data_IF_400730540918
#
_entry.id   IF_400730540918
#
_cell.length_a   1.000
_cell.length_b   1.000
_cell.length_c   1.000
_cell.angle_alpha   90.00
_cell.angle_beta   90.00
_cell.angle_gamma   90.00
#
_symmetry.space_group_name_H-M   'P 1'
#
loop_
_entity.id
_entity.type
_entity.pdbx_description
1 polymer ?
#
# COMPACT_ATOMS: atom_id res chain seq x y z
N UNK A 1 53.16 -29.25 -41.38
CA UNK A 1 51.99 -29.36 -40.66
C UNK A 1 51.08 -28.31 -40.89
N UNK A 2 49.58 -28.40 -41.61
CA UNK A 2 48.62 -27.60 -41.73
C UNK A 2 47.73 -27.41 -40.51
N UNK A 3 47.44 -26.24 -40.79
CA UNK A 3 46.43 -25.57 -39.10
C UNK A 3 45.05 -25.40 -39.46
N UNK A 4 44.62 -26.33 -38.88
CA UNK A 4 43.22 -26.20 -39.09
C UNK A 4 42.77 -24.92 -38.57
N UNK A 5 42.21 -23.59 -39.03
CA UNK A 5 40.98 -23.39 -38.31
C UNK A 5 39.80 -24.01 -38.28
N UNK A 6 39.46 -23.65 -37.16
CA UNK A 6 37.63 -24.02 -36.91
C UNK A 6 37.07 -23.18 -36.99
N UNK A 7 36.03 -22.98 -37.78
CA UNK A 7 35.50 -21.88 -38.15
C UNK A 7 34.15 -21.36 -36.67
N UNK A 8 34.50 -20.09 -36.03
CA UNK A 8 33.43 -20.13 -34.91
C UNK A 8 32.17 -19.82 -35.06
N UNK A 9 31.02 -20.63 -35.08
CA UNK A 9 30.04 -21.07 -35.19
C UNK A 9 29.55 -19.27 -34.91
N UNK A 10 28.79 -18.54 -34.69
CA UNK A 10 28.42 -17.10 -34.71
C UNK A 10 26.87 -17.59 -34.23
N UNK A 11 26.09 -17.95 -33.43
CA UNK A 11 24.62 -18.42 -33.10
C UNK A 11 24.66 -17.23 -32.75
N UNK A 12 23.19 -16.84 -33.84
CA UNK A 12 22.86 -15.47 -33.47
C UNK A 12 21.77 -15.34 -32.09
N UNK A 13 22.41 -14.92 -31.72
CA UNK A 13 21.59 -14.15 -30.48
C UNK A 13 19.71 -14.10 -30.67
N UNK A 14 19.16 -14.99 -30.38
CA UNK A 14 17.59 -14.99 -30.72
C UNK A 14 17.38 -13.39 -29.69
N UNK A 15 16.42 -13.21 -30.35
CA UNK A 15 15.91 -11.73 -29.51
C UNK A 15 15.45 -11.85 -28.75
N UNK A 16 15.79 -11.54 -26.96
CA UNK A 16 15.09 -12.14 -26.34
C UNK A 16 13.74 -11.41 -26.31
N UNK A 17 12.60 -12.16 -25.73
CA UNK A 17 11.38 -11.81 -25.72
C UNK A 17 10.98 -11.27 -24.49
N UNK A 18 10.60 -9.54 -24.94
CA UNK A 18 10.25 -8.74 -23.53
C UNK A 18 9.68 -9.49 -22.57
N UNK A 19 10.00 -9.65 -21.34
CA UNK A 19 9.07 -10.51 -20.36
C UNK A 19 7.54 -9.71 -20.42
N UNK A 20 6.61 -11.00 -20.39
CA UNK A 20 5.22 -11.04 -20.47
C UNK A 20 4.33 -11.76 -19.41
N UNK A 21 4.70 -11.24 -17.72
CA UNK A 21 3.48 -11.85 -17.03
C UNK A 21 2.31 -11.48 -16.97
N UNK A 22 1.28 -12.87 -16.91
CA UNK A 22 -0.20 -12.63 -17.34
C UNK A 22 -0.93 -13.14 -16.27
N UNK A 23 -1.85 -12.53 -16.04
CA UNK A 23 -3.01 -13.13 -15.30
C UNK A 23 -4.24 -13.36 -15.70
N UNK A 24 -4.46 -14.40 -15.84
CA UNK A 24 -5.76 -15.05 -16.40
C UNK A 24 -6.91 -14.99 -15.13
N UNK A 25 -8.11 -14.20 -15.35
CA UNK A 25 -9.26 -14.48 -15.03
C UNK A 25 -10.45 -15.45 -15.14
N UNK A 26 -10.71 -15.93 -14.18
CA UNK A 26 -11.85 -17.32 -14.71
C UNK A 26 -13.30 -16.76 -13.82
N UNK A 27 -14.36 -16.21 -14.59
CA UNK A 27 -15.36 -15.52 -14.45
C UNK A 27 -16.88 -16.00 -14.26
N UNK A 28 -17.35 -16.33 -13.58
CA UNK A 28 -18.71 -17.05 -13.30
C UNK A 28 -19.51 -16.00 -12.88
N UNK A 29 -21.27 -16.12 -13.47
CA UNK A 29 -22.41 -15.99 -13.37
C UNK A 29 -22.90 -16.82 -12.70
N UNK A 30 -23.57 -16.82 -11.43
CA UNK A 30 -24.80 -17.90 -10.82
C UNK A 30 -24.23 -19.32 -10.96
N UNK A 31 -22.81 -19.46 -10.28
CA UNK A 31 -22.56 -20.43 -10.77
C UNK A 31 -21.93 -21.16 -11.76
N UNK A 32 -22.27 -20.15 -13.16
CA UNK A 32 -22.27 -20.93 -14.50
C UNK A 32 -20.99 -20.25 -14.79
N UNK A 33 -20.29 -20.71 -15.87
CA UNK A 33 -19.14 -20.04 -16.10
C UNK A 33 -19.69 -18.92 -17.14
N UNK A 34 -18.96 -18.10 -17.08
CA UNK A 34 -19.33 -16.70 -17.93
C UNK A 34 -18.57 -16.17 -18.57
N UNK A 35 -17.04 -16.09 -18.39
CA UNK A 35 -16.22 -15.87 -19.67
C UNK A 35 -14.36 -15.43 -18.52
N UNK A 36 -13.53 -15.15 -19.98
CA UNK A 36 -12.51 -15.16 -19.30
C UNK A 36 -12.11 -13.73 -19.43
N UNK A 37 -10.95 -13.08 -18.97
CA UNK A 37 -9.81 -12.03 -19.25
C UNK A 37 -8.49 -12.40 -19.07
N UNK A 38 -7.30 -12.00 -20.07
CA UNK A 38 -6.02 -11.65 -19.46
C UNK A 38 -5.53 -10.44 -19.10
N UNK A 39 -4.27 -10.26 -18.48
CA UNK A 39 -4.26 -9.17 -17.44
C UNK A 39 -2.81 -9.07 -18.14
N UNK A 40 -2.11 -8.29 -19.18
CA UNK A 40 -0.95 -8.43 -19.30
C UNK A 40 -0.17 -7.42 -17.71
N UNK A 41 0.62 -7.59 -17.54
CA UNK A 41 1.42 -7.00 -16.15
C UNK A 41 2.18 -5.66 -17.22
N UNK A 42 2.45 -4.75 -16.53
CA UNK A 42 3.97 -3.91 -16.73
C UNK A 42 4.63 -3.32 -15.64
N UNK A 43 4.87 -4.44 -15.05
CA UNK A 43 5.43 -4.98 -14.02
C UNK A 43 7.49 -4.44 -14.43
N UNK A 44 8.07 -3.73 -15.21
CA UNK A 44 8.84 -2.60 -15.20
C UNK A 44 8.67 -1.24 -14.77
N UNK A 45 7.79 -1.15 -14.90
CA UNK A 45 6.95 0.69 -14.75
C UNK A 45 6.59 0.91 -13.58
N UNK A 46 5.90 -0.71 -13.36
CA UNK A 46 4.81 -0.37 -12.33
C UNK A 46 5.24 -2.01 -11.00
N UNK A 47 6.53 -2.49 -10.73
CA UNK A 47 7.46 -3.51 -9.99
C UNK A 47 6.05 -4.05 -8.99
N UNK A 48 6.45 -2.61 -8.06
CA UNK A 48 5.76 -2.56 -6.61
C UNK A 48 4.30 -3.38 -6.35
N UNK A 49 3.50 -2.81 -7.42
CA UNK A 49 2.09 -3.05 -7.88
C UNK A 49 1.80 -4.52 -8.11
N UNK A 50 2.38 -4.28 -9.52
CA UNK A 50 2.62 -6.29 -9.60
C UNK A 50 3.09 -7.15 -8.63
N UNK A 51 3.95 -6.83 -8.48
CA UNK A 51 4.76 -7.97 -7.02
C UNK A 51 3.93 -7.79 -6.26
N UNK A 52 3.09 -6.83 -5.45
CA UNK A 52 1.93 -7.19 -4.88
C UNK A 52 0.82 -7.99 -5.08
N UNK A 53 0.37 -7.92 -6.86
CA UNK A 53 -1.08 -8.63 -7.18
C UNK A 53 -0.58 -9.85 -7.36
N UNK A 54 0.19 -10.13 -7.48
CA UNK A 54 1.12 -11.29 -8.09
C UNK A 54 1.01 -12.25 -6.78
N UNK A 55 1.53 -11.66 -5.76
CA UNK A 55 1.99 -12.70 -4.60
C UNK A 55 0.62 -12.84 -3.74
N UNK A 56 -0.33 -11.63 -3.85
CA UNK A 56 -1.84 -12.10 -3.93
C UNK A 56 -2.54 -13.36 -4.16
N UNK A 57 -2.31 -13.09 -5.75
CA UNK A 57 -3.44 -13.86 -6.57
C UNK A 57 -2.88 -15.52 -6.37
N UNK A 58 -1.22 -15.80 -6.33
CA UNK A 58 -1.24 -16.89 -5.96
C UNK A 58 -1.11 -17.36 -4.48
N UNK A 59 -1.00 -16.57 -3.69
CA UNK A 59 -1.53 -16.69 -2.17
C UNK A 59 0.40 -16.91 -1.40
N UNK A 60 1.16 -16.34 -2.41
CA UNK A 60 2.25 -16.47 -1.49
C UNK A 60 3.18 -15.69 -0.58
N UNK A 61 2.10 -14.94 -0.25
CA UNK A 61 2.03 -13.88 0.72
C UNK A 61 0.95 -14.25 2.08
N UNK A 62 1.22 -14.63 3.43
CA UNK A 62 0.33 -14.58 4.20
C UNK A 62 -0.28 -12.84 4.52
N UNK A 63 -1.65 -13.05 4.32
CA UNK A 63 -2.41 -11.71 4.36
C UNK A 63 -3.95 -12.01 5.32
N UNK A 64 -3.97 -10.68 6.11
CA UNK A 64 -4.80 -10.30 6.95
C UNK A 64 -6.52 -10.55 6.52
N UNK A 65 -7.31 -11.28 6.83
CA UNK A 65 -8.87 -11.12 6.41
C UNK A 65 -9.58 -10.30 7.52
N UNK A 66 -9.88 -8.87 7.32
CA UNK A 66 -9.81 -8.03 8.13
C UNK A 66 -11.69 -8.48 8.59
N UNK A 67 -12.28 -8.87 7.78
CA UNK A 67 -13.66 -9.02 8.29
C UNK A 67 -13.77 -10.29 9.19
N UNK A 68 -12.81 -11.56 9.09
CA UNK A 68 -12.73 -12.56 9.80
C UNK A 68 -11.54 -12.54 11.09
N UNK A 69 -11.02 -11.55 11.02
CA UNK A 69 -9.33 -10.99 12.04
C UNK A 69 -8.77 -12.10 12.02
N UNK A 70 -8.72 -12.91 11.28
CA UNK A 70 -7.71 -14.05 11.08
C UNK A 70 -6.21 -14.10 9.75
N UNK A 71 -4.96 -14.67 9.91
CA UNK A 71 -4.41 -14.40 8.64
C UNK A 71 -4.77 -15.37 8.07
N UNK A 72 -4.54 -15.47 6.52
CA UNK A 72 -4.94 -16.28 6.10
C UNK A 72 -3.42 -16.70 4.80
N UNK A 73 -3.63 -17.52 4.10
CA UNK A 73 -2.26 -17.87 3.23
C UNK A 73 -2.54 -18.70 2.07
N UNK A 74 -3.25 -17.78 1.68
CA UNK A 74 -4.26 -18.47 0.16
C UNK A 74 -4.52 -17.29 -1.31
N UNK A 75 -4.48 -17.97 -2.34
CA UNK A 75 -5.20 -16.65 -3.31
C UNK A 75 -6.25 -15.72 -2.86
N UNK A 76 -6.14 -14.71 -2.45
CA UNK A 76 -6.62 -13.48 -2.18
C UNK A 76 -8.14 -13.03 -2.78
N UNK A 77 -7.58 -13.10 -4.59
CA UNK A 77 -8.64 -13.02 -5.49
C UNK A 77 -9.77 -13.63 -5.54
N UNK A 78 -9.11 -15.27 -5.72
CA UNK A 78 -10.05 -16.10 -5.55
C UNK A 78 -11.55 -16.02 -4.92
N UNK A 79 -13.03 -16.22 -5.29
CA UNK A 79 -13.80 -16.17 -4.88
C UNK A 79 -14.65 -14.64 -4.65
N UNK A 80 -13.76 -14.12 -5.05
CA UNK A 80 -14.53 -12.22 -5.09
C UNK A 80 -14.80 -11.84 -5.81
N UNK A 81 -15.66 -10.84 -5.35
CA UNK A 81 -16.67 -10.26 -6.59
C UNK A 81 -16.41 -9.04 -7.39
N UNK A 82 -16.98 -8.44 -8.36
CA UNK A 82 -16.62 -7.07 -8.66
C UNK A 82 -17.67 -6.03 -7.88
N UNK A 83 -17.26 -5.19 -6.72
CA UNK A 83 -17.98 -4.69 -5.63
C UNK A 83 -18.51 -3.47 -6.38
N UNK A 84 -17.53 -2.76 -7.23
CA UNK A 84 -18.26 -1.38 -8.10
C UNK A 84 -18.11 -1.83 -9.62
N UNK A 85 -19.15 -1.59 -10.75
CA UNK A 85 -19.32 -1.64 -12.14
C UNK A 85 -20.11 -0.05 -12.73
N UNK A 86 -19.73 0.40 -13.53
CA UNK A 86 -20.36 1.64 -13.86
C UNK A 86 -20.23 1.51 -15.52
N UNK A 87 -21.35 1.04 -15.87
CA UNK A 87 -21.56 1.35 -17.50
C UNK A 87 -20.95 1.89 -18.11
N UNK A 88 -19.69 1.25 -19.21
CA UNK A 88 -18.83 1.80 -20.13
C UNK A 88 -17.68 2.80 -19.37
N UNK A 89 -17.78 2.70 -18.08
CA UNK A 89 -16.64 3.28 -17.37
C UNK A 89 -15.35 2.90 -16.98
N UNK A 90 -16.13 1.57 -16.01
CA UNK A 90 -15.60 1.06 -15.06
C UNK A 90 -15.78 0.11 -14.80
N UNK A 91 -15.14 -1.26 -14.41
CA UNK A 91 -15.62 -2.37 -12.77
C UNK A 91 -14.39 -2.26 -11.98
N UNK A 92 -14.62 -2.35 -10.57
CA UNK A 92 -13.78 -2.52 -9.55
C UNK A 92 -14.16 -3.98 -8.82
N UNK A 93 -12.74 -4.38 -8.34
CA UNK A 93 -13.22 -5.66 -7.96
C UNK A 93 -11.57 -5.40 -7.05
N UNK A 94 -11.51 -7.13 -6.10
CA UNK A 94 -10.09 -7.02 -5.03
C UNK A 94 -10.77 -6.65 -3.61
N UNK A 95 -12.04 -6.27 -3.35
CA UNK A 95 -12.36 -6.32 -1.74
C UNK A 95 -13.30 -7.69 -1.11
N UNK A 96 -12.54 -8.26 0.02
CA UNK A 96 -12.67 -9.53 0.84
C UNK A 96 -14.41 -9.05 0.89
N UNK A 97 -15.11 -7.65 1.42
CA UNK A 97 -16.04 -7.49 1.78
C UNK A 97 -16.71 -7.08 1.28
N UNK A 98 -16.65 -7.06 -0.17
CA UNK A 98 -17.86 -6.71 -1.07
C UNK A 98 -17.69 -5.31 -1.14
N UNK A 99 -17.72 -4.29 -0.59
CA UNK A 99 -17.75 -2.96 -0.84
C UNK A 99 -16.68 -1.75 -0.96
N UNK A 100 -15.87 -2.07 -1.03
CA UNK A 100 -14.46 -1.79 -1.98
C UNK A 100 -13.72 -0.84 -0.65
N UNK A 101 -14.23 -1.20 0.50
CA UNK A 101 -13.52 -0.54 1.74
C UNK A 101 -12.27 -1.16 2.42
N UNK A 102 -11.82 -2.51 1.71
CA UNK A 102 -10.60 -3.24 2.49
C UNK A 102 -9.91 -3.66 2.00
N UNK A 103 -8.67 -4.19 2.79
CA UNK A 103 -7.73 -4.11 1.92
C UNK A 103 -6.65 -5.31 2.62
N UNK A 104 -5.43 -5.93 2.24
CA UNK A 104 -5.23 -7.38 2.51
C UNK A 104 -4.54 -7.68 4.51
N UNK A 105 -4.77 -6.05 4.90
CA UNK A 105 -4.47 -5.50 6.01
C UNK A 105 -2.93 -4.39 5.93
N UNK A 106 -2.91 -4.74 4.66
CA UNK A 106 -1.80 -3.28 4.60
C UNK A 106 -1.93 -2.54 3.00
N UNK A 107 -1.12 -1.68 2.90
CA UNK A 107 -0.75 -0.35 1.40
C UNK A 107 0.14 -0.63 0.91
N UNK A 108 0.62 -0.71 0.03
CA UNK A 108 1.59 -0.24 -0.96
C UNK A 108 2.13 1.01 -1.33
N UNK A 109 3.30 1.50 -1.83
CA UNK A 109 3.12 2.78 -2.35
C UNK A 109 3.28 3.01 -3.54
N UNK A 110 3.03 4.05 -4.43
CA UNK A 110 2.76 4.14 -6.01
C UNK A 110 3.41 3.64 -6.34
N UNK A 111 3.62 3.55 -7.67
CA UNK A 111 4.17 3.09 -8.89
C UNK A 111 3.77 4.86 -9.88
N UNK A 112 5.05 5.23 -10.53
CA UNK A 112 4.18 6.54 -10.81
C UNK A 112 5.33 6.47 -12.54
N UNK A 113 5.87 5.69 -12.57
CA UNK A 113 6.59 5.90 -14.12
C UNK A 113 6.00 4.72 -15.24
N UNK A 114 4.85 4.43 -15.41
CA UNK A 114 3.91 4.38 -16.15
C UNK A 114 3.28 5.49 -16.79
N UNK A 115 2.99 5.37 -18.34
CA UNK A 115 2.66 6.29 -18.89
C UNK A 115 1.35 5.77 -18.53
N UNK A 116 0.38 6.83 -18.09
CA UNK A 116 -0.94 7.06 -17.74
C UNK A 116 -1.91 6.25 -19.53
N UNK A 117 -2.45 5.18 -18.52
CA UNK A 117 -3.49 4.06 -19.34
C UNK A 117 -4.21 4.29 -20.39
N UNK A 118 -4.32 4.04 -21.59
CA UNK A 118 -5.16 3.52 -22.37
C UNK A 118 -6.30 3.04 -22.12
N UNK A 119 -7.97 2.59 -22.78
CA UNK A 119 -8.34 1.94 -22.30
C UNK A 119 -8.26 0.44 -22.43
N UNK A 120 -9.42 -0.06 -21.39
CA UNK A 120 -8.72 -1.55 -20.59
C UNK A 120 -7.32 -1.32 -20.03
N UNK A 121 -7.10 -0.50 -19.36
CA UNK A 121 -6.01 -0.61 -18.26
C UNK A 121 -6.47 -1.10 -16.89
N UNK A 122 -5.63 -1.33 -16.39
CA UNK A 122 -5.90 -1.97 -15.05
C UNK A 122 -5.64 -1.27 -13.81
N UNK A 123 -5.88 -0.62 -13.32
CA UNK A 123 -5.40 0.32 -12.22
C UNK A 123 -5.20 -0.19 -10.73
N UNK A 124 -4.69 0.06 -9.59
CA UNK A 124 -4.70 -0.52 -8.22
C UNK A 124 -5.49 0.66 -7.69
N UNK A 125 -6.78 0.63 -7.19
CA UNK A 125 -7.52 1.53 -6.50
C UNK A 125 -7.36 1.89 -5.08
N UNK A 126 -6.91 3.09 -4.91
CA UNK A 126 -6.92 3.48 -3.35
C UNK A 126 -7.28 4.59 -2.89
N UNK A 127 -7.05 5.02 -1.43
CA UNK A 127 -7.43 6.12 -0.95
C UNK A 127 -7.31 7.54 -1.04
N UNK A 128 -6.06 7.59 -1.63
CA UNK A 128 -4.64 8.26 -1.79
C UNK A 128 -3.64 7.74 -2.44
N UNK A 129 -2.43 8.94 -2.17
CA UNK A 129 -0.94 8.21 -2.03
C UNK A 129 -0.77 7.87 -1.34
N UNK A 130 0.15 6.33 -1.93
CA UNK A 130 0.97 5.05 -0.87
C UNK A 130 -0.34 4.45 -0.10
N UNK A 131 -1.57 4.28 -0.46
CA UNK A 131 -2.41 3.53 -0.42
C UNK A 131 -3.09 2.34 -1.38
N UNK A 132 -2.32 2.06 -1.77
CA UNK A 132 -1.88 0.37 -2.90
C UNK A 132 -2.60 -0.23 -2.28
N UNK A 133 -3.77 -0.86 -2.08
CA UNK A 133 -3.87 -2.41 -1.10
C UNK A 133 -3.91 -3.83 -2.29
N UNK A 134 -4.99 -4.44 -2.13
CA UNK A 134 -5.61 -5.01 -3.26
C UNK A 134 -6.58 -4.60 -4.06
N UNK A 135 -7.44 -3.69 -3.91
CA UNK A 135 -8.27 -3.40 -4.89
C UNK A 135 -7.58 -2.93 -6.29
N UNK A 136 -8.50 -3.01 -7.17
CA UNK A 136 -8.06 -2.65 -8.69
C UNK A 136 -9.07 -2.22 -9.30
N UNK A 137 -9.25 -1.32 -10.26
CA UNK A 137 -10.28 -1.20 -11.35
C UNK A 137 -9.63 -1.38 -12.66
N UNK A 138 -10.77 -1.78 -13.94
CA UNK A 138 -10.19 -1.60 -15.07
C UNK A 138 -11.04 -0.41 -15.70
N UNK A 139 -10.66 0.31 -16.54
CA UNK A 139 -11.00 1.60 -17.16
C UNK A 139 -11.78 1.12 -18.64
N UNK A 140 -12.72 1.56 -19.03
CA UNK A 140 -13.70 1.44 -20.28
C UNK A 140 -13.56 2.33 -21.29
N UNK A 141 -13.79 2.33 -22.15
CA UNK A 141 -14.05 3.44 -23.81
C UNK A 141 -14.59 4.61 -23.11
N UNK A 142 -15.63 4.54 -22.21
CA UNK A 142 -16.28 5.83 -21.75
C UNK A 142 -15.72 6.42 -20.54
N UNK A 143 -14.50 6.29 -20.14
CA UNK A 143 -13.84 6.88 -19.10
C UNK A 143 -13.15 7.71 -19.96
N UNK A 144 -12.92 9.22 -19.21
CA UNK A 144 -12.65 10.63 -19.31
C UNK A 144 -11.11 10.45 -18.54
N UNK A 145 -10.02 10.96 -19.21
CA UNK A 145 -8.57 11.63 -18.63
C UNK A 145 -9.33 12.17 -16.86
N UNK A 146 -9.57 13.02 -16.79
CA UNK A 146 -10.02 13.29 -15.62
C UNK A 146 -10.59 12.71 -14.42
N UNK A 147 -11.30 11.54 -14.75
CA UNK A 147 -11.64 10.42 -13.67
C UNK A 147 -10.00 9.39 -13.15
N UNK A 148 -9.18 9.70 -13.93
CA UNK A 148 -7.70 9.11 -13.26
C UNK A 148 -6.57 10.14 -12.84
N UNK A 149 -7.42 11.60 -12.51
CA UNK A 149 -6.65 12.01 -11.51
C UNK A 149 -7.44 12.54 -10.02
N UNK A 150 -7.31 11.58 -8.95
CA UNK A 150 -7.75 11.68 -7.70
C UNK A 150 -6.58 13.20 -7.41
N UNK A 151 -7.29 14.44 -6.35
CA UNK A 151 -7.41 15.00 -5.61
C UNK A 151 -5.81 14.64 -5.10
N UNK A 152 -4.38 14.96 -5.57
CA UNK A 152 -3.00 14.99 -4.59
C UNK A 152 -2.54 13.44 -5.07
N UNK A 153 -3.23 12.98 -6.43
CA UNK A 153 -2.42 11.99 -7.07
C UNK A 153 -2.72 11.22 -8.48
N UNK A 154 -1.92 10.24 -9.31
CA UNK A 154 -2.27 9.51 -9.95
C UNK A 154 -2.56 8.23 -9.41
N UNK A 155 -3.45 7.28 -10.24
CA UNK A 155 -3.60 5.89 -10.11
C UNK A 155 -2.32 4.87 -10.42
N UNK A 156 -1.57 3.91 -9.77
CA UNK A 156 -0.67 3.30 -10.04
C UNK A 156 -1.58 2.25 -11.56
N UNK A 157 -0.83 2.21 -12.55
CA UNK A 157 -1.60 1.17 -13.58
C UNK A 157 -0.67 0.00 -13.55
N UNK A 158 -0.84 -1.10 -13.25
CA UNK A 158 -0.55 -2.42 -13.19
C UNK A 158 -0.19 -3.04 -14.28
N UNK A 159 -1.48 -3.10 -15.34
CA UNK A 159 -1.81 -3.98 -16.43
C UNK A 159 -3.02 -3.40 -17.39
N UNK A 160 -2.60 -4.16 -18.40
CA UNK A 160 -3.71 -4.12 -19.53
C UNK A 160 -4.35 -5.56 -19.78
N UNK A 161 -5.70 -5.27 -20.14
CA UNK A 161 -6.84 -6.21 -20.02
C UNK A 161 -6.41 -6.54 -21.80
N UNK A 162 -6.04 -7.69 -22.30
CA UNK A 162 -5.65 -8.30 -24.00
C UNK A 162 -7.28 -8.91 -24.61
N UNK A 163 -6.65 -8.34 -25.72
CA UNK A 163 -8.20 -9.18 -26.58
C UNK A 163 -8.69 -10.31 -26.61
N UNK A 164 -7.07 -10.94 -26.86
CA UNK A 164 -7.21 -12.38 -26.75
C UNK A 164 -7.42 -13.15 -25.39
N UNK A 165 -8.15 -14.10 -25.52
CA UNK A 165 -7.91 -14.82 -24.21
C UNK A 165 -7.10 -16.19 -24.49
N UNK A 166 -7.18 -16.92 -22.75
CA UNK A 166 -6.64 -18.19 -22.48
C UNK A 166 -7.28 -19.19 -21.87
N UNK A 167 -7.96 -20.44 -22.60
CA UNK A 167 -7.75 -20.71 -23.50
C UNK A 167 -8.03 -19.80 -24.90
N UNK A 168 -7.47 -19.83 -26.19
CA UNK A 168 -7.76 -19.04 -27.25
C UNK A 168 -9.68 -19.57 -27.48
N UNK A 169 -10.14 -18.15 -28.01
CA UNK A 169 -11.05 -18.42 -28.51
C UNK A 169 -12.31 -17.52 -28.25
N UNK A 170 -11.93 -16.56 -27.40
CA UNK A 170 -12.77 -15.75 -26.18
C UNK A 170 -11.85 -14.22 -26.88
N UNK A 171 -12.45 -12.80 -26.26
CA UNK A 171 -12.94 -11.87 -26.52
C UNK A 171 -12.44 -10.92 -24.94
N UNK A 172 -11.27 -11.30 -24.21
CA UNK A 172 -11.47 -10.77 -22.54
C UNK A 172 -11.98 -9.32 -22.67
N UNK A 173 -11.68 -7.62 -23.52
CA UNK A 173 -12.55 -6.89 -23.50
C UNK A 173 -13.71 -6.97 -23.44
N UNK A 174 -14.10 -8.03 -24.64
CA UNK A 174 -15.72 -8.20 -24.43
C UNK A 174 -16.31 -8.84 -23.53
N UNK A 175 -15.74 -9.47 -22.58
CA UNK A 175 -15.84 -9.98 -20.67
C UNK A 175 -16.07 -9.12 -20.08
N UNK A 176 -14.72 -8.12 -20.13
CA UNK A 176 -14.95 -6.98 -19.14
C UNK A 176 -16.29 -6.26 -19.35
N UNK A 177 -16.60 -5.60 -20.49
CA UNK A 177 -17.57 -4.81 -21.07
C UNK A 177 -19.04 -5.53 -20.67
N UNK A 178 -19.10 -6.79 -20.90
CA UNK A 178 -19.91 -7.88 -20.30
C UNK A 178 -20.30 -7.26 -19.11
N UNK A 179 -19.24 -7.83 -18.50
CA UNK A 179 -19.36 -7.20 -16.79
C UNK A 179 -19.70 -5.83 -16.46
N UNK A 180 -19.56 -4.85 -17.02
CA UNK A 180 -19.95 -3.11 -16.66
C UNK A 180 -21.24 -3.28 -17.23
N UNK A 181 -22.29 -4.27 -17.48
CA UNK A 181 -23.35 -3.83 -17.46
C UNK A 181 -24.20 -4.46 -16.95
N UNK A 182 -23.92 -5.00 -16.17
CA UNK A 182 -24.16 -6.08 -15.01
C UNK A 182 -24.09 -5.04 -13.50
N UNK A 183 -24.69 -5.11 -12.29
CA UNK A 183 -25.46 -5.26 -11.23
C UNK A 183 -24.10 -5.54 -10.05
N UNK A 184 -23.32 -4.79 -9.40
CA UNK A 184 -22.01 -4.66 -8.50
C UNK A 184 -22.67 -6.44 -7.95
N UNK A 185 -21.39 -7.62 -7.34
CA UNK A 185 -21.47 -8.30 -6.80
C UNK A 185 -22.06 -9.63 -7.64
N UNK A 186 -22.60 -9.24 -8.60
CA UNK A 186 -23.10 -10.15 -10.15
C UNK A 186 -22.03 -11.82 -10.46
N UNK A 187 -21.16 -10.91 -10.76
CA UNK A 187 -20.02 -11.72 -11.23
C UNK A 187 -19.09 -12.24 -10.08
N UNK A 188 -18.41 -13.20 -10.11
CA UNK A 188 -17.14 -14.13 -9.31
C UNK A 188 -16.55 -14.19 -9.93
N UNK A 189 -15.34 -13.59 -9.15
CA UNK A 189 -13.92 -14.30 -9.64
C UNK A 189 -13.59 -15.56 -9.30
N UNK A 190 -13.86 -17.01 -10.31
CA UNK A 190 -13.64 -17.93 -9.71
C UNK A 190 -11.67 -18.08 -9.34
N UNK A 191 -11.25 -18.03 -10.21
CA UNK A 191 -10.08 -18.07 -9.95
C UNK A 191 -8.83 -16.74 -10.68
N UNK A 192 -7.72 -16.44 -10.19
CA UNK A 192 -6.46 -15.83 -11.05
C UNK A 192 -5.42 -16.51 -10.81
N UNK A 193 -5.09 -16.76 -12.00
CA UNK A 193 -4.18 -17.72 -12.63
C UNK A 193 -2.81 -17.02 -13.46
N UNK A 194 -1.67 -17.12 -12.83
CA UNK A 194 -0.43 -15.88 -12.82
C UNK A 194 0.28 -17.05 -14.25
N UNK A 195 0.16 -16.33 -15.33
CA UNK A 195 1.79 -17.47 -16.44
C UNK A 195 2.68 -16.49 -16.72
N UNK A 196 3.68 -17.18 -16.53
CA UNK A 196 5.03 -17.00 -16.71
C UNK A 196 5.70 -17.03 -18.05
N UNK A 197 5.73 -16.02 -19.36
CA UNK A 197 6.41 -17.16 -19.99
C UNK A 197 7.74 -16.95 -20.89
N UNK A 198 8.68 -16.00 -19.93
CA UNK A 198 10.19 -15.88 -20.21
C UNK A 198 10.82 -16.56 -18.96
N UNK A 199 12.06 -16.95 -19.07
CA UNK A 199 13.11 -16.91 -18.54
C UNK A 199 12.83 -15.71 -16.92
N UNK A 200 12.91 -14.23 -18.01
CA UNK A 200 12.99 -13.21 -17.11
C UNK A 200 11.60 -12.79 -16.07
N UNK A 201 10.62 -13.28 -16.43
CA UNK A 201 9.53 -13.51 -15.87
C UNK A 201 9.41 -14.68 -14.29
N UNK A 202 9.89 -15.63 -14.75
CA UNK A 202 10.66 -16.69 -13.58
C UNK A 202 11.60 -16.23 -12.63
N UNK A 203 12.36 -15.38 -13.08
CA UNK A 203 13.46 -14.28 -12.62
C UNK A 203 12.66 -13.77 -11.57
N UNK A 204 11.92 -12.86 -12.14
CA UNK A 204 11.24 -12.06 -11.11
C UNK A 204 9.67 -12.78 -9.88
N UNK A 205 9.77 -14.05 -10.57
CA UNK A 205 8.58 -14.51 -9.73
C UNK A 205 9.92 -15.18 -8.39
N UNK A 206 10.55 -15.83 -9.03
CA UNK A 206 11.65 -16.28 -7.82
C UNK A 206 12.20 -15.39 -7.09
N UNK A 207 12.12 -14.07 -7.78
CA UNK A 207 12.80 -12.62 -6.55
C UNK A 207 11.67 -12.29 -5.42
N UNK A 208 10.43 -12.59 -5.89
CA UNK A 208 8.78 -12.31 -5.26
C UNK A 208 9.05 -13.15 -3.92
N UNK A 209 9.67 -14.80 -3.90
CA UNK A 209 9.81 -16.17 -3.35
C UNK A 209 10.91 -15.81 -2.02
N UNK A 210 12.14 -14.96 -2.80
CA UNK A 210 13.54 -14.80 -2.06
C UNK A 210 13.55 -14.03 -0.93
N UNK A 211 13.60 -14.11 -0.05
CA UNK A 211 13.46 -13.00 1.73
C UNK A 211 14.54 -11.89 1.25
N UNK A 212 16.14 -12.50 0.79
CA UNK A 212 16.95 -11.53 0.40
C UNK A 212 16.59 -10.70 -1.11
N UNK A 213 15.87 -11.14 -1.92
CA UNK A 213 15.65 -10.33 -2.54
C UNK A 213 14.55 -9.07 -2.78
N UNK A 214 13.49 -9.77 -1.55
CA UNK A 214 12.61 -8.74 -1.30
C UNK A 214 12.50 -7.63 -0.63
N UNK A 215 13.89 -7.54 0.01
CA UNK A 215 14.46 -5.96 0.16
C UNK A 215 13.86 -5.10 -0.67
N UNK A 216 14.19 -5.56 -1.83
CA UNK A 216 14.14 -4.41 -3.30
C UNK A 216 12.81 -4.02 -3.25
N UNK A 217 11.82 -4.94 -2.82
CA UNK A 217 10.04 -4.33 -3.13
C UNK A 217 9.49 -3.90 -2.18
N UNK A 218 9.90 -3.74 -0.89
CA UNK A 218 9.65 -3.96 0.47
C UNK A 218 7.67 -3.80 0.77
N UNK A 219 7.73 -4.92 0.42
CA UNK A 219 6.36 -5.40 0.34
C UNK A 219 5.94 -6.16 1.85
N UNK A 220 5.24 -5.67 2.14
CA UNK A 220 4.32 -6.03 3.33
C UNK A 220 4.04 -7.79 3.89
N UNK A 221 3.96 -8.17 4.79
CA UNK A 221 3.34 -9.67 4.99
C UNK A 221 2.36 -9.49 6.72
N UNK A 222 1.22 -10.09 6.36
CA UNK A 222 0.94 -10.92 7.65
C UNK A 222 1.32 -12.21 8.65
N UNK A 223 1.08 -12.09 9.56
CA UNK A 223 1.47 -13.28 10.44
C UNK A 223 0.52 -13.10 12.17
N UNK A 224 0.18 -14.19 12.06
CA UNK A 224 -0.52 -14.42 13.61
C UNK A 224 0.28 -14.08 14.86
N UNK A 225 0.07 -13.26 15.51
CA UNK A 225 1.07 -13.12 16.77
C UNK A 225 1.10 -13.74 17.96
N UNK A 226 1.85 -13.64 18.96
CA UNK A 226 2.18 -14.66 20.28
C UNK A 226 1.32 -13.72 21.24
N UNK A 227 0.66 -14.20 21.67
CA UNK A 227 0.05 -13.24 22.41
C UNK A 227 0.30 -13.60 24.35
N UNK A 228 0.89 -12.90 25.05
CA UNK A 228 1.19 -13.42 26.35
C UNK A 228 1.06 -11.89 27.29
N UNK A 229 0.24 -12.75 28.34
CA UNK A 229 -0.11 -11.81 29.51
C UNK A 229 0.73 -11.12 30.72
N UNK A 230 0.72 -10.31 31.15
CA UNK A 230 1.49 -9.35 31.80
C UNK A 230 1.24 -9.09 32.74
N UNK A 231 0.55 -9.29 34.11
CA UNK A 231 0.22 -8.67 35.41
C UNK A 231 1.01 -7.60 36.15
N UNK A 232 0.72 -6.37 36.23
CA UNK A 232 1.17 -5.54 37.50
C UNK A 232 0.02 -5.50 38.51
N UNK A 233 0.71 -4.77 39.55
CA UNK A 233 0.25 -4.56 40.54
C UNK A 233 -1.52 -4.42 40.04
N UNK A 234 -1.92 -3.24 39.70
CA UNK A 234 -2.93 -2.90 39.22
C UNK A 234 -3.46 -2.81 37.79
N UNK A 235 -2.90 -3.70 36.91
CA UNK A 235 -2.85 -3.50 35.62
C UNK A 235 -2.92 -5.04 35.04
N UNK A 236 -3.86 -5.44 34.07
CA UNK A 236 -3.40 -6.49 33.34
C UNK A 236 -2.62 -6.07 31.40
N UNK A 237 -1.78 -6.16 31.22
CA UNK A 237 -1.29 -6.52 29.83
C UNK A 237 -1.67 -7.28 29.15
N UNK A 238 -1.95 -6.97 27.99
CA UNK A 238 -1.75 -7.95 26.84
C UNK A 238 -0.52 -7.53 26.01
N UNK A 239 0.45 -8.41 26.25
CA UNK A 239 1.48 -8.37 25.32
C UNK A 239 1.78 -9.15 23.74
N UNK A 240 2.40 -8.41 23.14
CA UNK A 240 2.83 -9.85 21.94
C UNK A 240 4.36 -9.82 21.16
N UNK A 241 4.37 -10.41 20.44
CA UNK A 241 5.85 -10.48 19.83
C UNK A 241 5.39 -9.88 18.71
N UNK A 242 6.64 -8.42 18.06
CA UNK A 242 6.65 -7.89 17.03
C UNK A 242 7.60 -6.88 17.33
N UNK A 243 8.10 -6.53 15.51
CA UNK A 243 8.86 -5.82 15.36
C UNK A 243 9.01 -4.59 14.78
N UNK A 244 9.66 -3.16 15.18
CA UNK A 244 9.66 -2.10 15.20
C UNK A 244 8.97 -1.92 14.21
N UNK A 245 8.18 -0.70 13.77
CA UNK A 245 7.62 -0.44 12.45
C UNK A 245 6.26 -1.70 12.39
N UNK A 246 5.97 -2.90 13.00
CA UNK A 246 4.48 -3.58 12.32
C UNK A 246 3.61 -2.62 13.25
N UNK A 247 2.50 -2.96 12.87
CA UNK A 247 1.19 -3.22 13.14
C UNK A 247 0.19 -4.17 13.20
N UNK A 248 -0.28 -4.41 15.01
CA UNK A 248 -1.14 -5.28 15.34
C UNK A 248 -2.42 -4.80 14.94
N UNK A 249 -3.72 -5.66 14.42
CA UNK A 249 -4.96 -5.62 14.09
C UNK A 249 -5.32 -6.71 15.87
N UNK A 250 -6.36 -6.32 16.15
CA UNK A 250 -6.49 -6.86 17.33
C UNK A 250 -7.94 -6.81 17.11
N UNK A 251 -8.64 -7.89 17.65
CA UNK A 251 -9.77 -8.16 18.09
C UNK A 251 -10.31 -9.02 18.94
N UNK A 252 -11.36 -8.40 19.78
CA UNK A 252 -11.60 -8.98 21.15
C UNK A 252 -13.19 -9.25 21.39
N UNK A 253 -13.15 -10.33 22.38
CA UNK A 253 -14.73 -10.65 22.16
C UNK A 253 -15.25 -11.55 23.95
N UNK A 254 -16.72 -11.72 24.28
CA UNK A 254 -16.59 -11.81 25.73
C UNK A 254 -17.58 -13.48 25.72
N UNK A 255 -18.09 -13.60 24.27
CA UNK A 255 -18.48 -15.08 24.19
C UNK A 255 -18.19 -15.75 23.18
N UNK A 256 -17.11 -15.13 22.21
CA UNK A 256 -16.18 -16.00 21.27
C UNK A 256 -17.68 -15.79 19.91
N UNK A 257 -18.47 -15.22 19.65
CA UNK A 257 -19.47 -15.14 18.80
C UNK A 257 -19.67 -13.67 18.31
N UNK A 258 -19.73 -12.67 19.20
CA UNK A 258 -19.35 -11.26 18.71
C UNK A 258 -17.85 -10.80 18.99
N UNK A 259 -17.34 -10.58 17.83
CA UNK A 259 -16.14 -9.82 18.20
C UNK A 259 -16.20 -8.53 17.52
N UNK A 260 -15.01 -7.34 18.41
CA UNK A 260 -14.94 -6.31 18.26
C UNK A 260 -13.49 -6.08 17.96
N UNK A 261 -13.78 -4.70 17.30
CA UNK A 261 -12.91 -4.66 16.94
C UNK A 261 -12.15 -4.11 14.79
N UNK A 262 -11.26 -4.26 14.12
CA UNK A 262 -10.05 -4.35 15.09
C UNK A 262 -9.68 -2.71 15.84
N UNK A 263 -8.71 -3.12 16.72
CA UNK A 263 -7.97 -2.48 17.76
C UNK A 263 -6.74 -1.75 16.64
N UNK A 264 -6.38 -1.04 16.09
CA UNK A 264 -4.93 -1.19 15.69
C UNK A 264 -4.09 -0.48 16.30
N UNK A 265 -3.12 -1.54 16.79
CA UNK A 265 -1.68 -0.56 17.38
C UNK A 265 -0.30 -1.03 17.09
N UNK A 266 -0.01 0.16 16.88
CA UNK A 266 1.31 0.21 16.35
C UNK A 266 2.47 0.15 17.11
N UNK A 267 3.93 -1.12 16.31
CA UNK A 267 4.70 -0.83 17.59
C UNK A 267 5.70 0.18 16.77
N UNK A 268 5.79 1.52 17.69
CA UNK A 268 6.59 2.79 17.16
C UNK A 268 8.22 2.01 16.99
N UNK A 269 8.84 2.87 16.28
CA UNK A 269 10.42 2.15 16.13
C UNK A 269 11.19 3.13 17.67
N UNK A 270 11.71 1.75 18.00
CA UNK A 270 12.21 1.81 19.04
C UNK A 270 12.04 1.44 20.64
N UNK A 271 10.60 0.89 20.31
CA UNK A 271 10.12 0.19 21.71
C UNK A 271 10.56 -1.56 21.50
N UNK A 272 11.05 -1.81 22.76
CA UNK A 272 11.17 -3.26 22.60
C UNK A 272 10.09 -4.30 22.57
N UNK A 273 8.93 -3.72 23.43
CA UNK A 273 7.69 -4.56 23.35
C UNK A 273 6.33 -3.28 23.88
N UNK A 274 5.59 -3.80 23.13
CA UNK A 274 4.21 -2.81 23.14
C UNK A 274 3.14 -3.68 24.18
N UNK A 275 2.97 -3.20 25.30
CA UNK A 275 1.63 -3.99 26.19
C UNK A 275 0.76 -3.01 26.24
N UNK A 276 -0.67 -3.75 25.92
CA UNK A 276 -1.74 -2.62 26.22
C UNK A 276 -2.33 -2.89 27.21
N UNK A 277 -2.82 -2.53 27.48
CA UNK A 277 -3.34 -2.18 28.98
C UNK A 277 -4.99 -2.96 28.79
N UNK A 278 -5.26 -4.19 29.48
CA UNK A 278 -6.90 -4.39 29.83
C UNK A 278 -7.66 -4.02 30.39
N UNK A 279 -6.88 -2.76 31.57
CA UNK A 279 -7.91 -2.96 32.72
C UNK A 279 -8.86 -1.71 32.51
N UNK A 280 -8.60 -0.64 31.88
CA UNK A 280 -10.03 -0.10 31.42
C UNK A 280 -11.07 -0.56 31.11
N UNK A 281 -11.18 -1.62 29.90
CA UNK A 281 -11.88 -2.54 29.18
C UNK A 281 -12.49 -3.36 29.81
N UNK A 282 -11.93 -4.31 30.73
CA UNK A 282 -11.58 -5.79 30.76
C UNK A 282 -12.09 -6.00 32.50
N UNK A 283 -11.45 -4.92 33.44
CA UNK A 283 -11.45 -5.08 34.95
C UNK A 283 -12.76 -5.89 35.67
N UNK A 284 -13.59 -5.46 34.76
CA UNK A 284 -14.67 -6.31 35.10
C UNK A 284 -15.53 -7.44 34.72
N UNK A 285 -14.55 -8.15 33.45
CA UNK A 285 -15.47 -8.84 32.48
C UNK A 285 -14.70 -10.51 33.20
N UNK A 286 -15.28 -11.48 33.51
CA UNK A 286 -14.89 -12.82 33.97
C UNK A 286 -14.41 -13.62 33.14
N UNK A 287 -14.21 -13.00 31.86
CA UNK A 287 -13.34 -13.56 30.61
C UNK A 287 -13.52 -13.00 29.51
N UNK A 288 -12.34 -12.46 28.79
CA UNK A 288 -12.10 -12.11 27.28
C UNK A 288 -11.12 -12.74 26.66
N UNK A 289 -11.45 -13.09 24.90
CA UNK A 289 -10.42 -14.09 24.20
C UNK A 289 -10.34 -12.91 23.48
N UNK A 290 -9.10 -12.59 22.81
CA UNK A 290 -8.34 -11.90 21.75
C UNK A 290 -7.98 -12.89 20.32
N UNK A 291 -8.25 -12.41 19.03
CA UNK A 291 -7.55 -12.62 18.33
C UNK A 291 -6.79 -11.62 17.47
N UNK A 292 -6.56 -11.91 16.47
CA UNK A 292 -5.56 -10.36 15.48
C UNK A 292 -4.60 -10.68 14.84
N UNK A 293 -3.85 -9.84 13.84
CA UNK A 293 -3.15 -10.69 12.87
C UNK A 293 -1.94 -8.98 13.04
N UNK A 294 -0.60 -9.50 13.13
CA UNK A 294 -0.15 -8.55 13.01
C UNK A 294 0.68 -8.45 11.54
N UNK A 295 0.60 -7.18 10.69
CA UNK A 295 1.04 -6.90 9.86
C UNK A 295 2.35 -6.41 10.05
N UNK A 296 3.69 -6.88 9.14
CA UNK A 296 4.74 -6.63 9.25
C UNK A 296 5.36 -6.18 7.79
N UNK A 297 6.32 -4.79 7.89
CA UNK A 297 6.78 -3.76 6.88
C UNK A 297 7.85 -4.45 6.72
N UNK A 298 8.43 -4.92 5.76
CA UNK A 298 9.83 -5.13 5.62
C UNK A 298 10.79 -3.46 5.83
N UNK A 299 12.34 -3.71 6.47
CA UNK A 299 12.93 -2.65 7.29
C UNK A 299 13.09 -1.52 5.93
N UNK A 300 12.17 -0.79 6.88
CA UNK A 300 12.48 0.89 5.95
C UNK A 300 14.18 1.16 6.45
N UNK A 301 14.76 1.96 5.88
CA UNK A 301 15.87 2.29 6.26
C UNK A 301 15.83 3.70 7.22
N UNK A 302 15.96 3.32 8.84
CA UNK A 302 15.50 3.88 9.76
C UNK A 302 14.63 5.25 10.18
N UNK A 303 13.28 5.21 9.52
CA UNK A 303 12.78 6.44 10.03
C UNK A 303 12.81 6.59 11.87
N UNK A 304 13.32 5.63 12.35
CA UNK A 304 13.02 5.70 14.07
C UNK A 304 13.14 7.13 14.99
N UNK A 305 13.57 8.12 14.03
CA UNK A 305 14.05 9.40 14.85
C UNK A 305 14.40 10.46 13.61
N UNK A 306 13.13 10.49 12.91
CA UNK A 306 13.09 11.28 12.02
C UNK A 306 13.30 12.97 12.44
N UNK A 307 12.41 13.01 13.79
CA UNK A 307 12.01 14.24 14.40
C UNK A 307 12.99 14.94 15.43
N UNK A 308 13.56 13.86 16.02
CA UNK A 308 14.48 13.81 17.45
C UNK A 308 15.71 15.28 17.04
N UNK A 309 15.87 16.29 17.32
CA UNK A 309 16.81 16.69 17.18
C UNK A 309 17.21 16.99 15.84
N UNK A 310 16.12 17.34 15.10
CA UNK A 310 16.05 17.93 13.49
C UNK A 310 15.46 19.00 13.54
N UNK A 311 14.79 19.31 12.16
CA UNK A 311 14.69 20.16 11.13
C UNK A 311 13.47 19.48 10.18
N UNK A 312 12.71 19.88 9.71
CA UNK A 312 11.46 19.68 8.36
C UNK A 312 11.08 21.00 7.99
N UNK A 313 11.57 21.62 6.68
CA UNK A 313 11.06 21.88 5.90
C UNK A 313 10.03 21.80 5.17
N UNK A 314 9.12 22.62 5.65
CA UNK A 314 7.61 22.38 5.12
C UNK A 314 7.14 23.62 3.84
N UNK A 315 6.68 22.86 2.91
CA UNK A 315 6.31 23.98 1.30
C UNK A 315 5.17 23.36 1.42
N UNK A 316 4.20 24.53 1.35
CA UNK A 316 2.91 24.14 0.06
C UNK A 316 1.67 25.15 0.38
N UNK A 317 0.65 25.07 -0.54
CA UNK A 317 -0.30 25.84 -0.57
C UNK A 317 -1.50 25.98 0.41
N UNK A 318 -1.97 26.63 1.63
CA UNK A 318 -3.14 26.87 1.87
C UNK A 318 -3.91 27.35 1.32
N UNK A 319 -5.31 26.72 1.08
CA UNK A 319 -6.08 27.32 0.17
C UNK A 319 -6.89 29.18 0.40
N UNK A 320 -6.88 29.08 2.07
CA UNK A 320 -7.30 30.30 2.64
C UNK A 320 -6.09 31.10 2.79
N UNK A 321 -5.31 31.02 2.94
CA UNK A 321 -3.89 32.40 2.75
C UNK A 321 -2.90 32.03 2.08
N UNK A 322 -2.83 31.54 1.02
CA UNK A 322 -1.80 31.29 0.57
C UNK A 322 -0.49 30.26 0.40
N UNK A 323 0.54 31.01 -0.08
CA UNK A 323 2.08 29.68 0.17
C UNK A 323 2.09 29.81 1.60
N UNK A 324 2.82 28.76 2.03
CA UNK A 324 2.81 28.85 3.70
C UNK A 324 4.31 27.91 3.52
N UNK A 325 5.14 28.81 4.13
CA UNK A 325 6.94 28.22 4.23
C UNK A 325 7.03 28.21 5.70
N UNK A 326 7.25 26.94 5.91
CA UNK A 326 7.57 26.17 7.98
C UNK A 326 8.73 25.90 8.20
N UNK A 327 9.79 26.10 9.14
CA UNK A 327 10.14 24.96 9.01
C UNK A 327 10.23 24.88 11.07
N UNK A 328 10.57 24.07 11.19
CA UNK A 328 9.96 22.88 12.42
C UNK A 328 11.39 22.52 12.78
N UNK A 329 11.51 23.10 13.87
CA UNK A 329 12.93 22.57 14.73
C UNK A 329 12.56 21.83 15.76
N UNK A 330 12.89 20.16 15.95
CA UNK A 330 12.11 19.60 16.83
C UNK A 330 13.34 19.44 18.11
N UNK A 331 12.63 19.05 19.12
CA UNK A 331 13.66 19.17 20.16
C UNK A 331 14.19 16.97 20.57
N UNK A 332 14.52 16.95 21.75
CA UNK A 332 15.30 15.20 21.70
C UNK A 332 14.32 14.43 21.68
N UNK A 333 12.48 14.83 21.90
CA UNK A 333 11.80 13.65 22.24
C UNK A 333 10.97 13.79 20.79
N UNK A 334 11.26 14.61 19.73
CA UNK A 334 10.52 14.88 18.37
C UNK A 334 9.45 15.01 18.47
N UNK A 335 8.25 15.43 19.63
CA UNK A 335 7.02 15.93 19.70
C UNK A 335 6.63 16.84 20.16
N UNK A 336 7.71 18.07 20.08
CA UNK A 336 7.40 19.29 20.33
C UNK A 336 9.03 20.52 19.73
N UNK A 337 9.04 21.39 19.76
CA UNK A 337 9.67 22.12 19.14
C UNK A 337 9.22 23.67 19.25
N UNK A 338 9.78 24.48 18.26
CA UNK A 338 9.71 25.74 18.14
C UNK A 338 9.85 25.71 16.23
N UNK A 339 9.10 26.93 15.42
CA UNK A 339 9.06 26.98 14.35
C UNK A 339 9.32 28.24 13.81
N UNK A 340 9.78 28.49 12.70
CA UNK A 340 9.87 29.81 12.37
C UNK A 340 9.21 29.56 10.31
N UNK A 341 8.49 30.59 10.48
CA UNK A 341 8.43 30.78 8.84
C UNK A 341 7.07 31.96 8.77
N UNK A 342 6.40 31.38 7.44
CA UNK A 342 5.28 32.66 6.92
C UNK A 342 4.43 33.76 7.78
N UNK A 343 3.97 32.80 9.19
CA UNK A 343 3.24 33.05 10.25
C UNK A 343 4.09 33.65 11.94
N UNK A 344 5.53 33.97 11.33
CA UNK A 344 6.65 34.11 12.10
C UNK A 344 6.99 33.52 13.05
N UNK A 345 7.53 33.24 14.29
CA UNK A 345 8.05 32.09 14.86
C UNK A 345 7.47 31.77 16.32
N UNK A 346 7.30 30.26 16.87
CA UNK A 346 6.92 30.42 17.98
C UNK A 346 7.29 28.84 18.62
N UNK A 347 6.40 28.40 19.06
CA UNK A 347 6.39 27.13 20.15
C UNK A 347 5.83 26.14 19.33
N UNK A 348 5.25 25.08 19.60
CA UNK A 348 4.70 23.71 18.88
C UNK A 348 4.82 22.91 19.95
N UNK A 349 3.81 21.51 19.58
CA UNK A 349 3.63 19.99 20.08
C UNK A 349 2.87 19.34 19.32
N UNK A 350 3.04 18.47 19.55
CA UNK A 350 2.76 17.21 18.38
C UNK A 350 1.96 16.05 18.93
N UNK A 351 0.70 16.60 19.44
CA UNK A 351 -0.36 15.62 20.31
C UNK A 351 -0.09 14.35 19.87
N UNK A 352 -0.60 14.26 18.61
CA UNK A 352 -0.80 12.81 17.82
C UNK A 352 0.49 12.62 16.35
N UNK A 353 0.68 11.57 16.39
CA UNK A 353 1.87 11.19 15.24
C UNK A 353 0.74 9.35 14.78
N UNK A 354 0.72 10.13 13.33
CA UNK A 354 0.32 8.15 13.07
C UNK A 354 1.71 7.89 12.15
N UNK A 355 2.40 6.69 12.31
CA UNK A 355 3.39 6.31 11.06
C UNK A 355 2.49 5.79 10.70
N UNK A 356 2.67 5.16 8.90
CA UNK A 356 3.09 4.02 8.29
C UNK A 356 4.46 4.03 7.40
N UNK A 357 4.62 2.91 7.14
CA UNK A 357 5.87 2.60 6.28
C UNK A 357 6.07 3.71 5.40
N UNK A 358 5.06 4.22 4.99
CA UNK A 358 5.64 5.39 3.73
C UNK A 358 4.64 7.09 3.95
N UNK A 359 4.71 6.58 5.13
CA UNK A 359 3.83 8.14 5.24
C UNK A 359 3.87 8.41 6.63
N UNK A 360 3.80 9.96 7.80
CA UNK A 360 3.96 10.04 8.94
C UNK A 360 2.82 11.39 8.66
N UNK A 361 1.23 10.97 9.48
CA UNK A 361 0.56 12.16 9.95
C UNK A 361 0.72 12.32 11.22
N UNK A 362 0.66 13.83 10.98
CA UNK A 362 0.86 14.20 12.31
C UNK A 362 0.10 15.74 12.30
N UNK A 363 -0.17 16.45 13.81
CA UNK A 363 -1.05 17.40 14.19
C UNK A 363 0.15 18.55 14.64
N UNK A 364 0.31 19.19 13.97
CA UNK A 364 1.38 20.46 14.16
C UNK A 364 0.60 21.45 14.78
N UNK A 365 0.14 21.41 16.34
CA UNK A 365 -0.48 22.28 16.95
C UNK A 365 0.82 23.39 17.92
N UNK A 366 0.24 24.78 17.62
CA UNK A 366 1.44 26.09 18.63
C UNK A 366 0.86 25.58 19.41
N UNK A 367 2.01 26.37 20.50
CA UNK A 367 1.64 26.85 21.28
C UNK A 367 1.95 28.32 21.94
N UNK A 368 2.15 29.05 21.02
CA UNK A 368 2.51 30.12 20.81
C UNK A 368 2.87 30.53 19.40
N UNK A 369 2.77 32.42 19.07
CA UNK A 369 2.81 32.59 18.10
C UNK A 369 1.19 32.37 17.31
N UNK A 370 1.45 32.79 15.99
CA UNK A 370 0.24 32.55 15.30
C UNK A 370 -0.08 32.16 14.36
N UNK A 371 0.71 30.64 14.39
CA UNK A 371 0.71 29.49 13.21
C UNK A 371 -0.98 28.45 13.75
N UNK A 372 -1.32 28.53 12.43
CA UNK A 372 -2.51 27.58 12.44
C UNK A 372 -2.50 26.14 12.87
N UNK A 373 -3.40 25.45 13.11
CA UNK A 373 -3.41 24.13 13.50
C UNK A 373 -2.78 23.26 12.37
N UNK A 374 -2.13 22.63 12.15
CA UNK A 374 -2.46 21.66 10.25
C UNK A 374 -2.52 20.08 11.13
N UNK A 375 -2.64 19.31 10.13
CA UNK A 375 -3.01 18.33 10.36
C UNK A 375 -2.06 17.90 8.58
N UNK A 376 -0.75 16.98 8.67
CA UNK A 376 0.14 17.00 7.74
C UNK A 376 0.26 15.62 7.36
N UNK A 377 0.49 14.93 6.30
CA UNK A 377 1.21 13.97 6.17
C UNK A 377 2.19 13.96 5.29
N UNK A 378 3.18 13.53 5.66
CA UNK A 378 4.34 13.50 5.11
C UNK A 378 4.90 12.10 4.39
N UNK A 379 4.94 12.28 3.07
CA UNK A 379 5.17 10.88 2.15
C UNK A 379 6.90 10.93 2.26
N UNK A 380 7.00 9.81 2.58
CA UNK A 380 8.31 9.23 2.45
C UNK A 380 8.63 8.77 0.87
N UNK A 381 8.48 9.24 -0.47
CA UNK A 381 9.18 9.09 -1.63
C UNK A 381 9.97 8.74 -1.70
N UNK A 382 10.44 7.69 -2.53
CA UNK A 382 11.53 6.84 -2.70
C UNK A 382 12.32 7.25 -4.15
N UNK A 383 13.11 7.77 -3.61
CA UNK A 383 14.24 8.06 -5.00
C UNK A 383 15.26 7.18 -5.22
N UNK A 384 16.04 6.77 -5.90
CA UNK A 384 16.82 5.70 -6.37
C UNK A 384 18.51 6.16 -6.14
N UNK A 385 18.78 5.71 -5.54
CA UNK A 385 20.14 6.49 -5.38
C UNK A 385 21.08 6.22 -6.33
N UNK A 386 21.74 5.46 -7.24
CA UNK A 386 22.28 5.37 -8.68
C UNK A 386 21.45 4.05 -9.18
N UNK A 387 21.33 4.59 -10.09
CA UNK A 387 20.31 3.39 -11.65
C UNK A 387 19.24 3.15 -11.29
N UNK A 388 18.50 2.63 -12.33
CA UNK A 388 17.68 2.35 -12.40
C UNK A 388 17.25 0.70 -11.42
N UNK A 389 16.21 0.60 -11.01
CA UNK A 389 15.65 -1.22 -10.80
C UNK A 389 16.41 -2.27 -11.06
N UNK A 390 16.48 -2.91 -11.10
CA UNK A 390 16.41 -3.25 -9.32
C UNK A 390 17.82 -3.75 -8.72
N UNK A 391 18.97 -2.76 -9.24
CA UNK A 391 20.28 -2.20 -9.28
C UNK A 391 20.36 -1.25 -8.07
N UNK A 392 19.71 -0.29 -7.76
CA UNK A 392 19.43 0.76 -6.93
C UNK A 392 19.23 0.58 -5.67
N UNK A 393 19.98 0.86 -4.54
CA UNK A 393 19.50 1.19 -3.41
C UNK A 393 18.15 2.26 -3.37
N UNK A 394 16.77 2.31 -2.61
CA UNK A 394 16.30 3.00 -2.36
C UNK A 394 16.02 3.76 -1.48
N UNK A 395 16.36 5.12 -1.80
CA UNK A 395 16.31 6.31 -0.27
C UNK A 395 15.16 6.96 -0.32
N UNK A 396 14.77 7.69 1.14
CA UNK A 396 13.77 8.69 1.10
C UNK A 396 13.81 9.80 -0.04
N UNK A 397 13.46 10.47 -0.70
CA UNK A 397 13.32 11.54 -1.88
C UNK A 397 13.39 12.64 -1.00
N UNK A 398 14.54 13.65 -0.81
CA UNK A 398 14.69 14.77 -0.48
C UNK A 398 14.45 16.08 -1.41
N UNK A 399 13.45 16.92 -1.79
CA UNK A 399 12.32 17.23 -0.69
C UNK A 399 11.32 15.75 -1.70
N UNK A 400 10.49 15.33 -0.59
CA UNK A 400 9.49 14.30 -0.31
C UNK A 400 8.04 15.24 -0.52
N UNK A 401 7.13 14.39 -1.01
CA UNK A 401 5.33 15.12 -1.14
C UNK A 401 4.87 15.23 0.23
N UNK A 402 3.99 16.68 0.59
CA UNK A 402 3.63 16.77 1.56
C UNK A 402 2.01 16.77 1.28
N UNK A 403 0.63 16.57 2.24
CA UNK A 403 -0.60 17.06 1.66
C UNK A 403 -1.10 16.80 3.43
N UNK A 404 -2.38 17.56 3.01
CA UNK A 404 -2.87 17.63 4.58
C UNK A 404 -3.99 18.95 4.52
N UNK A 405 -4.76 19.08 5.90
CA UNK A 405 -5.67 20.29 6.08
C UNK A 405 -5.04 21.26 7.14
N UNK A 406 -5.96 22.16 6.94
CA UNK A 406 -6.04 23.27 8.03
C UNK A 406 -6.74 22.52 8.79
N UNK A 407 -6.81 22.25 10.14
CA UNK A 407 -8.07 21.82 11.00
C UNK A 407 -9.38 22.72 11.52
N UNK A 408 -8.98 23.95 10.71
CA UNK A 408 -10.12 24.92 11.20
C UNK A 408 -11.29 24.85 10.02
N UNK A 409 -10.35 24.44 8.64
CA UNK A 409 -11.05 24.43 7.59
C UNK A 409 -10.92 23.15 6.53
N UNK A 410 -10.94 22.15 7.47
CA UNK A 410 -10.50 20.58 7.23
C UNK A 410 -11.71 20.19 5.49
N UNK A 411 -11.86 21.18 4.76
CA UNK A 411 -13.11 20.60 3.59
C UNK A 411 -12.11 21.19 2.76
N UNK A 412 -11.05 22.00 2.73
CA UNK A 412 -10.21 22.08 1.81
C UNK A 412 -8.80 21.89 2.09
N UNK A 413 -8.42 20.61 1.12
CA UNK A 413 -6.86 19.96 1.33
C UNK A 413 -6.14 21.33 1.06
N UNK A 414 -4.33 21.35 1.55
CA UNK A 414 -3.48 21.71 1.12
C UNK A 414 -3.32 21.63 -0.21
N UNK A 415 -2.76 22.28 -1.00
CA UNK A 415 -2.16 22.27 -2.25
C UNK A 415 -0.54 22.13 -2.65
N UNK A 416 -0.27 21.21 -3.70
CA UNK A 416 1.35 21.33 -4.05
C UNK A 416 2.57 20.97 -3.14
N UNK A 417 2.44 20.20 -1.57
CA UNK A 417 2.89 20.31 -0.69
C UNK A 417 4.22 19.48 -1.23
N UNK A 418 5.78 19.64 -0.53
CA UNK A 418 6.39 19.38 -0.26
C UNK A 418 7.18 19.55 1.00
N UNK A 419 7.59 18.62 1.51
CA UNK A 419 8.75 18.31 2.72
C UNK A 419 10.18 18.05 2.72
N UNK A 420 11.15 18.53 3.12
CA UNK A 420 12.53 18.41 3.37
C UNK A 420 12.77 18.22 4.82
N UNK A 421 13.59 16.99 4.63
CA UNK A 421 14.55 16.85 6.38
C UNK A 421 15.93 17.46 5.86
N UNK A 422 16.45 18.08 7.25
CA UNK A 422 17.77 18.30 7.70
C UNK A 422 18.15 17.58 9.09
N UNK A 423 19.11 16.73 9.17
CA UNK A 423 19.19 15.86 10.24
C UNK A 423 19.99 17.20 11.09
N UNK A 424 19.50 17.12 12.66
CA UNK A 424 20.33 17.73 13.36
C UNK A 424 21.90 17.51 13.38
N UNK A 425 22.94 18.43 14.02
CA UNK A 425 24.22 18.38 14.13
C UNK A 425 24.38 17.16 14.28
#
# INVERSE_FOLDING_TARGET
MPRFALPLLLLPLAPCAPAQILADFEISLQEKEFGRFTVQFDHYNSPHAAANFIRLAEGLVPWLDGSAGQVRKEPFYDGLTFHSVTAGVEIAGGSRTGNGDDNPGWTIRDDFTSPGGGTYTMFMENDGPNSNGSRFFINLPATTNANFRRAGGHYTAVGRVLQATNPPGGNGRLTVASIANSAPGFHLVDSVRIRYLTPADLTFRRNLLDPDHFSLFLLPSAREPRFSFRREETATFLDWDSTPGSSLFLWNSLDLRSWLGPLTLLNAPGEASLGYDLTPNFALAPRAFFRGGVVEYPHWPSTERIFADSAILLNFRDPNRGIVNLTCFFDETGHAGTYQGTFGSGEFVIPRIVSTPYAREFQLTPTTGNQPTYRLTLHYDLAWSNGSPPFSIPVVANPSRLSGSDLLNSADPLEGGAWSYVPGP
#
